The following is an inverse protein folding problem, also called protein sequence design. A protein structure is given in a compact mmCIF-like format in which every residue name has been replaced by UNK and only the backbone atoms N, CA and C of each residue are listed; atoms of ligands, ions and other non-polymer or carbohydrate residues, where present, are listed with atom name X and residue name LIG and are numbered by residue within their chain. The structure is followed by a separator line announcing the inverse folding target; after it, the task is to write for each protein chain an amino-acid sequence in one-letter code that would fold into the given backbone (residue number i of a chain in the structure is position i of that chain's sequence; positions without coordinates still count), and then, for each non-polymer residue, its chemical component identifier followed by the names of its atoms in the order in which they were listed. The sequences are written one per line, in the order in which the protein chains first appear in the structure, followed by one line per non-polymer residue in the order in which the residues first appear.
data_IF_148219418572
#
_entry.id   IF_148219418572
#
_cell.length_a   1.000
_cell.length_b   1.000
_cell.length_c   1.000
_cell.angle_alpha   90.00
_cell.angle_beta   90.00
_cell.angle_gamma   90.00
#
_symmetry.space_group_name_H-M   'P 1'
#
loop_
_entity.id
_entity.type
_entity.pdbx_description
1 polymer ?
#
# COMPACT_ATOMS: atom_id res chain seq x y z
N UNK A 1 0.35 -16.50 2.45
CA UNK A 1 0.69 -16.29 1.88
C UNK A 1 0.60 -17.66 0.74
N UNK A 2 0.42 -18.38 0.91
CA UNK A 2 0.11 -19.74 0.75
C UNK A 2 -1.10 -20.29 0.12
N UNK A 3 -2.32 -19.57 1.19
CA UNK A 3 -3.45 -20.67 1.32
C UNK A 3 -4.01 -19.99 -0.34
N UNK A 4 -4.20 -18.84 -0.82
CA UNK A 4 -4.73 -18.44 -2.14
C UNK A 4 -4.59 -18.55 -3.26
N UNK A 5 -3.34 -19.06 -3.26
CA UNK A 5 -2.47 -19.40 -4.95
C UNK A 5 -2.72 -20.89 -4.58
N UNK A 6 -2.99 -21.74 -4.01
CA UNK A 6 -3.31 -23.23 -3.75
C UNK A 6 -4.65 -23.42 -4.42
N UNK A 7 -5.37 -21.97 -3.49
CA UNK A 7 -7.02 -22.30 -4.04
C UNK A 7 -7.10 -22.21 -5.53
N UNK A 8 -6.61 -21.18 -6.02
CA UNK A 8 -6.81 -20.59 -7.60
C UNK A 8 -6.05 -21.61 -8.22
N UNK A 9 -5.10 -22.38 -8.11
CA UNK A 9 -4.48 -23.58 -8.64
C UNK A 9 -5.36 -24.41 -8.93
N UNK A 10 -6.07 -24.82 -7.81
CA UNK A 10 -7.05 -26.28 -7.75
C UNK A 10 -7.97 -26.03 -8.57
N UNK A 11 -8.65 -24.45 -8.35
CA UNK A 11 -9.68 -24.05 -9.24
C UNK A 11 -9.29 -24.34 -10.51
N UNK A 12 -8.33 -23.75 -11.58
CA UNK A 12 -7.82 -23.90 -12.45
C UNK A 12 -8.02 -25.12 -13.06
N UNK A 13 -7.00 -25.81 -12.17
CA UNK A 13 -6.71 -27.13 -12.77
C UNK A 13 -7.86 -28.52 -12.46
N UNK A 14 -9.24 -28.33 -11.89
CA UNK A 14 -10.32 -28.48 -12.27
C UNK A 14 -11.11 -28.01 -13.21
N UNK A 15 -11.37 -27.00 -13.65
CA UNK A 15 -11.56 -26.40 -14.95
C UNK A 15 -11.15 -27.18 -15.96
N UNK A 16 -9.43 -27.37 -16.18
CA UNK A 16 -9.09 -28.03 -17.04
C UNK A 16 -9.39 -29.41 -17.56
N UNK A 17 -9.56 -29.96 -16.34
CA UNK A 17 -10.31 -31.70 -16.00
C UNK A 17 -11.91 -31.56 -16.50
N UNK A 18 -12.21 -30.50 -16.05
CA UNK A 18 -14.08 -30.73 -16.51
C UNK A 18 -14.17 -30.22 -18.08
N UNK A 19 -13.48 -29.53 -18.55
CA UNK A 19 -13.19 -29.06 -19.96
C UNK A 19 -13.09 -30.31 -20.49
N UNK A 20 -12.33 -31.40 -20.10
CA UNK A 20 -11.54 -32.33 -20.63
C UNK A 20 -12.56 -32.97 -20.71
N UNK A 21 -13.02 -33.82 -19.20
CA UNK A 21 -14.47 -34.99 -19.01
C UNK A 21 -15.56 -35.08 -20.02
N UNK A 22 -15.81 -33.37 -19.96
CA UNK A 22 -17.26 -32.83 -20.79
C UNK A 22 -16.97 -33.53 -22.15
N UNK A 23 -15.53 -32.94 -23.35
CA UNK A 23 -15.39 -33.13 -24.33
C UNK A 23 -15.79 -34.90 -25.14
N UNK A 24 -14.91 -35.70 -24.01
CA UNK A 24 -14.93 -37.21 -24.38
C UNK A 24 -15.95 -37.51 -24.48
N UNK A 25 -17.35 -37.43 -23.03
CA UNK A 25 -18.50 -37.50 -23.27
C UNK A 25 -19.17 -37.67 -23.98
N UNK A 26 -19.27 -36.48 -24.96
CA UNK A 26 -19.83 -35.75 -26.53
C UNK A 26 -19.70 -37.09 -27.59
N UNK A 27 -18.29 -37.19 -27.73
CA UNK A 27 -18.06 -38.11 -28.77
C UNK A 27 -18.15 -39.36 -28.28
N UNK A 28 -19.13 -39.95 -27.46
CA UNK A 28 -19.12 -41.17 -27.06
C UNK A 28 -20.33 -41.48 -27.21
N UNK A 29 -20.80 -41.23 -28.54
CA UNK A 29 -22.36 -42.58 -28.72
C UNK A 29 -21.91 -43.12 -29.19
N UNK A 30 -22.56 -44.60 -28.92
CA UNK A 30 -22.42 -45.44 -29.39
C UNK A 30 -23.07 -45.90 -30.47
N UNK A 31 -22.24 -46.17 -31.61
CA UNK A 31 -22.68 -46.78 -33.03
C UNK A 31 -23.57 -48.00 -32.65
N UNK A 32 -24.92 -48.03 -33.50
CA UNK A 32 -26.27 -48.71 -33.59
C UNK A 32 -25.80 -49.98 -33.55
N UNK A 33 -24.89 -50.55 -33.66
CA UNK A 33 -24.33 -52.00 -33.71
C UNK A 33 -24.14 -52.62 -32.35
N UNK A 34 -23.94 -51.56 -31.43
CA UNK A 34 -23.73 -51.76 -30.43
C UNK A 34 -25.06 -52.24 -29.23
N UNK A 35 -26.22 -51.10 -29.15
CA UNK A 35 -27.61 -51.63 -28.87
C UNK A 35 -27.92 -53.26 -28.94
N UNK A 36 -27.61 -53.89 -29.75
CA UNK A 36 -28.21 -55.20 -29.69
C UNK A 36 -27.75 -56.35 -29.26
N UNK A 37 -26.77 -56.35 -29.05
CA UNK A 37 -26.16 -57.72 -28.57
C UNK A 37 -26.45 -57.44 -26.97
N UNK A 38 -26.81 -56.07 -26.09
CA UNK A 38 -27.12 -56.10 -24.97
C UNK A 38 -28.32 -56.81 -24.28
N UNK A 39 -29.35 -56.48 -25.03
CA UNK A 39 -30.60 -57.20 -24.62
C UNK A 39 -30.99 -58.64 -24.86
N UNK A 40 -30.14 -59.52 -25.28
CA UNK A 40 -29.80 -61.51 -24.92
C UNK A 40 -29.47 -61.86 -24.10
N UNK A 41 -28.81 -60.88 -23.05
CA UNK A 41 -28.01 -61.75 -21.93
C UNK A 41 -28.60 -61.45 -20.18
N UNK A 42 -29.99 -61.10 -20.64
CA UNK A 42 -30.51 -61.19 -19.12
C UNK A 42 -31.67 -62.42 -18.93
N UNK A 43 -31.63 -63.27 -18.38
CA UNK A 43 -32.45 -63.94 -17.49
C UNK A 43 -31.89 -64.16 -15.96
N UNK A 44 -33.04 -64.58 -15.68
CA UNK A 44 -33.68 -63.76 -13.76
C UNK A 44 -33.79 -65.41 -12.98
N UNK A 45 -32.94 -64.70 -12.02
CA UNK A 45 -32.22 -65.62 -10.69
C UNK A 45 -32.69 -64.78 -9.02
N UNK A 46 -33.47 -65.20 -8.68
CA UNK A 46 -34.12 -64.84 -7.06
C UNK A 46 -33.27 -65.23 -6.07
N UNK A 47 -33.53 -64.51 -5.20
CA UNK A 47 -33.54 -64.57 -3.68
C UNK A 47 -32.18 -65.51 -2.85
N UNK A 48 -30.98 -64.35 -2.34
CA UNK A 48 -31.64 -64.46 -0.40
C UNK A 48 -30.40 -63.88 -0.02
N UNK A 49 -30.58 -63.14 0.90
CA UNK A 49 -29.58 -62.51 1.53
C UNK A 49 -29.15 -63.03 3.25
N UNK A 50 -28.19 -63.53 2.81
CA UNK A 50 -27.04 -63.86 4.03
C UNK A 50 -26.02 -64.46 4.17
N UNK A 51 -24.86 -63.60 4.01
CA UNK A 51 -23.25 -63.47 3.86
C UNK A 51 -22.22 -62.99 2.79
N UNK A 52 -22.02 -61.56 3.00
CA UNK A 52 -21.28 -60.59 2.82
C UNK A 52 -19.92 -60.98 2.84
N UNK A 53 -19.25 -62.13 2.51
CA UNK A 53 -17.90 -61.95 3.16
C UNK A 53 -17.06 -61.16 2.92
N UNK A 54 -15.82 -60.89 3.44
CA UNK A 54 -15.21 -59.21 3.74
C UNK A 54 -14.46 -59.71 2.20
N UNK A 55 -14.29 -60.69 2.03
CA UNK A 55 -13.63 -61.20 -0.01
C UNK A 55 -14.74 -60.75 -1.07
N UNK A 56 -15.66 -60.33 -0.98
CA UNK A 56 -16.50 -60.16 -1.61
C UNK A 56 -16.43 -57.85 -1.48
N UNK A 57 -16.42 -57.72 -0.76
CA UNK A 57 -15.99 -55.81 -0.41
C UNK A 57 -14.68 -55.61 -1.05
N UNK A 58 -13.99 -56.78 -0.62
CA UNK A 58 -12.54 -56.26 -1.21
C UNK A 58 -12.24 -56.63 -2.55
N UNK A 59 -12.74 -57.47 -2.97
CA UNK A 59 -13.08 -57.33 -4.61
C UNK A 59 -13.61 -56.50 -5.57
N UNK A 60 -14.82 -56.08 -5.12
CA UNK A 60 -15.59 -54.84 -5.53
C UNK A 60 -15.13 -53.60 -5.55
N UNK A 61 -14.16 -53.21 -4.40
CA UNK A 61 -13.11 -52.05 -4.49
C UNK A 61 -11.57 -52.11 -5.20
N UNK A 62 -10.84 -53.32 -5.12
CA UNK A 62 -10.05 -53.84 -6.07
C UNK A 62 -10.48 -54.22 -7.41
N UNK A 63 -12.00 -54.31 -7.71
CA UNK A 63 -12.48 -54.32 -9.19
C UNK A 63 -13.16 -52.72 -9.48
N UNK A 64 -13.18 -51.76 -8.27
CA UNK A 64 -13.78 -50.32 -8.95
C UNK A 64 -12.53 -49.74 -9.28
N UNK A 65 -11.46 -50.00 -8.22
CA UNK A 65 -9.95 -49.04 -8.39
C UNK A 65 -9.19 -49.62 -9.94
N UNK A 66 -9.20 -50.99 -10.11
CA UNK A 66 -8.78 -51.69 -11.34
C UNK A 66 -9.72 -51.07 -12.92
N UNK A 67 -11.01 -51.17 -12.67
CA UNK A 67 -11.97 -50.30 -13.43
C UNK A 67 -11.85 -48.84 -14.08
N UNK A 68 -11.60 -48.14 -12.61
CA UNK A 68 -11.29 -46.74 -13.22
C UNK A 68 -9.93 -45.95 -12.98
N UNK A 69 -8.72 -47.22 -12.92
CA UNK A 69 -7.21 -47.20 -13.37
C UNK A 69 -7.57 -47.73 -15.42
N UNK A 70 -8.31 -48.84 -15.18
CA UNK A 70 -7.92 -49.15 -16.97
C UNK A 70 -9.06 -48.01 -18.03
N UNK A 71 -10.19 -47.71 -17.20
CA UNK A 71 -10.88 -46.62 -17.74
C UNK A 71 -10.14 -45.38 -17.71
N UNK A 72 -9.35 -45.00 -16.90
CA UNK A 72 -7.99 -43.62 -17.02
C UNK A 72 -7.30 -43.93 -18.44
N UNK A 73 -6.59 -44.91 -18.17
CA UNK A 73 -5.65 -45.85 -19.23
C UNK A 73 -6.03 -45.84 -20.67
N UNK A 74 -7.25 -46.16 -20.44
CA UNK A 74 -8.01 -46.29 -21.89
C UNK A 74 -8.07 -45.27 -22.47
N UNK A 75 -8.76 -44.25 -21.58
CA UNK A 75 -9.04 -42.35 -22.31
C UNK A 75 -7.36 -42.10 -22.80
N UNK A 76 -6.59 -42.30 -21.41
CA UNK A 76 -5.23 -42.07 -21.93
C UNK A 76 -4.73 -42.58 -23.49
N UNK A 77 -4.88 -43.69 -23.93
CA UNK A 77 -4.48 -44.72 -24.55
C UNK A 77 -5.36 -44.20 -25.94
N UNK A 78 -6.80 -44.07 -25.81
CA UNK A 78 -7.58 -43.35 -27.19
C UNK A 78 -7.45 -42.14 -27.13
N UNK A 79 -6.81 -41.05 -26.28
CA UNK A 79 -6.53 -40.03 -26.46
C UNK A 79 -5.12 -39.74 -28.07
N UNK A 80 -4.00 -40.95 -27.15
CA UNK A 80 -3.18 -40.89 -28.48
C UNK A 80 -3.16 -42.15 -29.70
N UNK A 81 -3.99 -42.59 -29.28
CA UNK A 81 -4.44 -43.73 -30.51
C UNK A 81 -5.30 -42.87 -31.62
N UNK A 82 -4.58 -42.47 -32.61
CA UNK A 82 -5.20 -41.85 -34.00
C UNK A 82 -5.97 -41.21 -34.82
N UNK A 83 -6.39 -40.58 -33.83
CA UNK A 83 -7.17 -39.33 -34.45
C UNK A 83 -7.17 -37.73 -34.21
N UNK A 84 -5.70 -37.41 -33.74
CA UNK A 84 -4.97 -35.89 -33.91
C UNK A 84 -4.06 -35.99 -34.78
N UNK A 85 -4.17 -34.82 -35.85
CA UNK A 85 -3.39 -34.63 -36.39
C UNK A 85 -2.61 -33.61 -35.33
N UNK A 86 -1.22 -33.45 -35.76
CA UNK A 86 -0.92 -32.98 -34.46
C UNK A 86 -0.51 -31.41 -34.03
N UNK A 87 -1.38 -30.83 -35.29
CA UNK A 87 -1.71 -29.15 -35.44
C UNK A 87 -2.73 -28.65 -34.48
N UNK A 88 -4.15 -29.46 -34.45
CA UNK A 88 -5.19 -29.09 -33.38
C UNK A 88 -5.15 -29.31 -32.21
N UNK A 89 -4.54 -30.28 -31.30
CA UNK A 89 -4.08 -30.71 -30.19
C UNK A 89 -3.06 -29.37 -29.48
N UNK A 90 -1.83 -29.09 -30.20
CA UNK A 90 -0.53 -28.00 -30.12
C UNK A 90 -1.77 -26.74 -29.91
N UNK A 91 -2.45 -26.62 -30.59
CA UNK A 91 -3.36 -25.24 -30.62
C UNK A 91 -4.02 -24.50 -29.34
N UNK A 92 -5.10 -25.77 -29.03
CA UNK A 92 -6.01 -25.46 -28.42
C UNK A 92 -4.86 -25.25 -26.90
N UNK A 93 -3.95 -26.37 -26.52
CA UNK A 93 -3.42 -26.42 -25.65
C UNK A 93 -2.45 -24.94 -25.01
N UNK A 94 -2.04 -24.36 -26.01
CA UNK A 94 -1.41 -23.58 -25.93
C UNK A 94 -2.18 -21.97 -25.70
N UNK A 95 -3.33 -22.30 -26.45
CA UNK A 95 -4.43 -21.35 -25.90
C UNK A 95 -5.08 -21.19 -24.76
N UNK A 96 -5.19 -22.35 -24.00
CA UNK A 96 -5.56 -22.72 -22.77
C UNK A 96 -3.77 -22.30 -21.57
N UNK A 97 -3.13 -22.86 -22.35
CA UNK A 97 -1.63 -22.33 -21.34
C UNK A 97 -1.82 -21.33 -21.07
N UNK A 98 -1.72 -20.18 -22.47
CA UNK A 98 -1.44 -19.11 -22.50
C UNK A 98 -3.02 -18.14 -21.66
N UNK A 99 -3.93 -18.72 -21.83
CA UNK A 99 -5.04 -18.15 -21.13
C UNK A 99 -4.85 -18.06 -19.22
N UNK A 100 -4.14 -19.36 -18.90
CA UNK A 100 -3.91 -20.13 -17.39
C UNK A 100 -2.82 -19.22 -17.27
N UNK A 101 -1.65 -19.09 -17.69
CA UNK A 101 -0.51 -18.10 -17.64
C UNK A 101 -0.50 -17.03 -17.50
N UNK A 102 -1.89 -16.00 -18.29
CA UNK A 102 -1.98 -15.24 -19.07
C UNK A 102 -3.03 -14.85 -17.75
N UNK A 103 -3.70 -15.34 -17.12
CA UNK A 103 -3.94 -14.84 -15.98
C UNK A 103 -3.81 -14.76 -14.71
N UNK A 104 -2.70 -15.82 -14.18
CA UNK A 104 -1.92 -16.04 -13.35
C UNK A 104 -0.58 -14.83 -13.63
N UNK A 105 -0.68 -14.48 -14.37
CA UNK A 105 0.74 -13.23 -14.98
C UNK A 105 0.23 -11.89 -14.86
N UNK A 106 -1.23 -11.79 -15.07
CA UNK A 106 -1.53 -10.53 -14.96
C UNK A 106 -1.97 -10.01 -13.57
N UNK A 107 -1.59 -10.37 -12.40
CA UNK A 107 -1.51 -9.85 -10.91
C UNK A 107 -0.01 -9.46 -10.57
N UNK A 108 0.69 -9.37 -11.17
CA UNK A 108 2.28 -8.80 -11.39
C UNK A 108 2.43 -7.93 -11.92
N UNK A 109 1.82 -6.59 -11.72
CA UNK A 109 2.12 -5.70 -11.51
C UNK A 109 3.10 -5.08 -10.67
N UNK A 110 3.93 -5.61 -10.64
CA UNK A 110 5.10 -4.41 -10.71
C UNK A 110 4.47 -3.51 -9.40
N UNK A 111 4.06 -3.19 -8.59
CA UNK A 111 5.12 -1.88 -7.87
C UNK A 111 6.41 -1.96 -8.60
N UNK A 112 5.55 -0.53 -9.28
CA UNK A 112 6.59 0.58 -9.25
C UNK A 112 6.71 0.91 -8.35
N UNK A 113 8.09 0.96 -7.95
CA UNK A 113 8.74 0.71 -6.12
C UNK A 113 8.37 1.69 -5.85
N UNK A 114 7.07 1.82 -4.74
CA UNK A 114 6.23 3.50 -4.26
C UNK A 114 7.10 3.27 -3.18
N UNK A 115 8.21 4.01 -3.05
CA UNK A 115 8.73 4.34 -2.15
C UNK A 115 8.01 4.47 -0.73
N UNK A 116 8.73 3.45 0.16
CA UNK A 116 7.88 3.34 0.87
C UNK A 116 7.74 4.16 1.61
N UNK A 117 6.18 4.48 2.56
CA UNK A 117 5.47 5.34 2.76
C UNK A 117 6.77 6.26 4.01
N UNK A 118 6.94 5.66 4.64
CA UNK A 118 8.37 6.29 5.97
C UNK A 118 9.32 7.10 4.73
N UNK A 119 9.79 6.16 4.04
CA UNK A 119 11.26 6.90 3.09
C UNK A 119 10.22 8.31 2.45
N UNK A 120 9.20 8.31 1.87
CA UNK A 120 8.62 9.49 1.61
C UNK A 120 8.28 10.40 2.87
N UNK A 121 7.72 10.52 3.75
CA UNK A 121 7.75 10.97 5.15
C UNK A 121 9.14 11.36 5.35
N UNK A 122 9.98 10.77 5.20
CA UNK A 122 11.38 11.56 5.60
C UNK A 122 11.77 12.23 4.44
N UNK A 123 11.89 11.96 3.35
CA UNK A 123 12.35 13.01 2.35
C UNK A 123 11.56 14.17 2.34
N UNK A 124 9.96 14.35 2.26
CA UNK A 124 9.18 15.10 2.45
C UNK A 124 9.56 16.20 3.84
N UNK A 125 9.96 15.69 5.10
CA UNK A 125 10.30 16.20 5.87
C UNK A 125 11.96 16.64 5.99
N UNK A 126 12.90 16.32 5.55
CA UNK A 126 13.85 16.81 4.96
C UNK A 126 14.01 17.98 4.48
N UNK A 127 13.51 17.85 3.52
CA UNK A 127 12.94 19.37 2.35
C UNK A 127 12.69 19.85 2.96
N UNK A 128 11.09 19.98 3.88
CA UNK A 128 10.48 21.16 4.57
C UNK A 128 10.29 20.54 6.08
N UNK A 129 11.51 20.96 6.63
CA UNK A 129 11.61 20.91 7.66
C UNK A 129 11.03 22.26 8.53
N UNK A 130 10.10 21.48 10.15
CA UNK A 130 8.93 21.85 10.47
C UNK A 130 7.83 21.73 10.32
N UNK A 131 7.71 20.70 9.04
CA UNK A 131 6.52 20.47 8.43
C UNK A 131 5.19 20.44 9.65
N UNK A 132 4.20 20.68 9.07
CA UNK A 132 2.84 20.37 10.10
C UNK A 132 2.47 19.30 9.81
N UNK A 133 1.54 18.07 10.67
CA UNK A 133 1.45 17.39 10.37
C UNK A 133 -0.06 17.17 9.54
N UNK A 134 -0.90 18.01 9.20
CA UNK A 134 -1.94 18.22 8.46
C UNK A 134 -1.44 18.83 6.91
N UNK A 135 -0.42 19.57 7.23
CA UNK A 135 0.67 19.77 5.63
C UNK A 135 1.14 18.25 5.14
N UNK A 136 2.10 18.01 5.79
CA UNK A 136 2.48 16.48 5.62
C UNK A 136 1.27 15.35 5.32
N UNK A 137 -0.03 15.18 6.03
CA UNK A 137 -0.87 14.84 4.98
C UNK A 137 -1.45 15.15 3.69
N UNK A 138 -1.81 16.34 3.52
CA UNK A 138 -2.30 16.87 2.09
C UNK A 138 -0.97 16.15 1.51
N UNK A 139 0.20 16.33 1.34
CA UNK A 139 1.80 16.48 0.25
C UNK A 139 1.48 14.70 0.17
N UNK A 140 1.55 13.88 1.02
CA UNK A 140 1.57 12.85 0.85
C UNK A 140 0.48 11.84 0.42
N UNK A 141 -1.08 12.50 0.77
CA UNK A 141 -1.89 11.87 0.35
C UNK A 141 -2.81 10.34 0.66
N UNK A 142 -1.72 10.28 1.86
CA UNK A 142 -2.00 8.80 2.44
C UNK A 142 -3.04 9.33 3.40
N UNK A 143 -3.72 7.66 4.24
CA UNK A 143 -4.55 7.98 5.22
C UNK A 143 -4.00 8.38 6.41
N UNK A 144 -4.66 9.32 7.59
CA UNK A 144 -4.06 10.08 8.51
C UNK A 144 -4.10 8.80 9.67
N UNK A 145 -4.62 7.89 9.95
CA UNK A 145 -4.31 7.22 10.55
C UNK A 145 -2.63 6.73 10.32
N UNK A 146 -2.90 5.92 9.22
CA UNK A 146 -1.26 5.11 8.43
C UNK A 146 -0.18 5.78 8.80
N UNK A 147 -0.36 7.60 8.65
CA UNK A 147 0.43 8.62 8.78
C UNK A 147 1.16 8.87 9.69
N UNK A 148 -0.02 8.99 11.18
CA UNK A 148 0.44 9.16 12.79
C UNK A 148 1.14 7.86 13.05
N UNK A 149 0.54 6.21 12.72
CA UNK A 149 1.28 5.42 12.61
C UNK A 149 2.60 5.69 12.46
N UNK A 150 3.15 5.96 11.41
CA UNK A 150 4.39 5.38 10.60
C UNK A 150 5.42 6.62 11.51
N UNK A 151 4.70 8.15 11.56
CA UNK A 151 5.34 8.71 12.34
C UNK A 151 5.64 8.47 13.41
N UNK A 152 4.54 7.90 14.39
CA UNK A 152 5.00 7.51 16.02
C UNK A 152 6.39 6.30 15.52
N UNK A 153 6.65 5.71 14.67
CA UNK A 153 7.52 4.16 14.65
C UNK A 153 8.86 5.81 13.82
N UNK A 154 9.00 6.32 13.37
CA UNK A 154 10.10 7.27 12.85
C UNK A 154 10.44 7.89 13.58
N UNK A 155 9.50 8.20 14.95
CA UNK A 155 10.05 9.22 16.16
C UNK A 155 10.50 8.12 17.03
N UNK A 156 10.34 7.09 17.39
CA UNK A 156 10.68 6.06 17.99
C UNK A 156 12.14 5.15 17.70
N UNK A 157 12.12 5.19 16.39
CA UNK A 157 13.47 4.83 15.84
C UNK A 157 14.48 6.14 15.64
N UNK A 158 13.87 7.14 16.24
CA UNK A 158 14.96 8.37 16.35
C UNK A 158 15.19 9.07 14.89
N UNK A 159 14.82 8.95 13.74
CA UNK A 159 14.62 9.54 12.53
C UNK A 159 13.93 10.63 12.62
N UNK A 160 12.93 10.81 12.95
CA UNK A 160 12.22 12.50 12.98
C UNK A 160 12.09 12.96 14.67
N UNK A 161 12.66 14.03 14.93
CA UNK A 161 11.62 14.82 16.27
C UNK A 161 10.42 15.81 16.00
N UNK A 162 9.43 15.22 16.92
CA UNK A 162 8.38 16.19 16.80
C UNK A 162 8.50 17.29 18.13
N UNK A 163 7.94 18.34 17.86
CA UNK A 163 8.14 19.55 18.45
C UNK A 163 6.09 20.42 18.56
N UNK A 164 5.96 20.55 19.86
CA UNK A 164 4.22 20.69 19.81
C UNK A 164 4.89 22.38 20.09
N UNK A 165 3.88 23.05 19.39
CA UNK A 165 3.79 24.71 18.92
C UNK A 165 2.65 24.95 18.97
N UNK A 166 1.48 25.44 20.25
CA UNK A 166 0.20 25.49 20.29
C UNK A 166 -0.32 24.14 20.10
N UNK A 167 -1.16 24.38 19.06
CA UNK A 167 -2.05 23.36 18.74
C UNK A 167 -1.51 22.37 17.43
N UNK A 168 -0.17 22.99 17.19
CA UNK A 168 -0.11 21.88 15.80
C UNK A 168 1.16 21.23 16.69
N UNK A 169 1.42 20.22 15.81
CA UNK A 169 2.66 18.96 15.88
C UNK A 169 3.33 19.29 14.36
N UNK A 170 4.91 19.36 14.67
CA UNK A 170 6.00 19.88 13.91
C UNK A 170 6.64 18.76 13.60
N UNK A 171 7.42 18.51 12.67
CA UNK A 171 8.08 17.99 12.41
C UNK A 171 9.51 17.97 12.34
N UNK A 172 10.51 17.84 12.39
CA UNK A 172 12.01 17.82 12.08
C UNK A 172 13.07 16.71 11.70
N UNK A 173 13.73 16.46 10.97
CA UNK A 173 14.94 15.59 10.99
C UNK A 173 15.79 15.81 12.79
N UNK A 174 16.63 14.68 13.38
CA UNK A 174 17.71 15.13 14.31
C UNK A 174 18.34 15.57 13.79
N UNK A 175 18.76 15.59 12.68
CA UNK A 175 19.92 16.50 11.48
C UNK A 175 19.74 18.33 11.96
N UNK A 176 18.53 18.77 11.76
CA UNK A 176 18.55 20.13 11.43
C UNK A 176 18.96 21.08 12.62
N UNK A 177 18.84 21.01 13.73
CA UNK A 177 19.08 21.33 15.20
C UNK A 177 19.11 20.61 16.46
N UNK A 178 19.95 20.93 17.21
CA UNK A 178 19.86 19.86 18.43
C UNK A 178 18.99 21.28 19.14
N UNK A 179 18.86 22.32 19.09
CA UNK A 179 18.49 23.42 20.23
C UNK A 179 16.82 23.31 19.79
N UNK A 180 15.98 23.34 20.53
CA UNK A 180 14.79 23.19 20.44
C UNK A 180 13.94 24.83 20.16
N UNK A 181 15.10 25.83 20.71
CA UNK A 181 14.62 26.70 20.38
C UNK A 181 14.58 27.65 18.93
N UNK A 182 15.48 27.00 18.04
CA UNK A 182 16.20 26.73 16.86
C UNK A 182 14.83 26.33 15.74
N UNK A 183 13.94 25.33 16.26
CA UNK A 183 13.24 24.51 15.91
C UNK A 183 11.76 25.07 15.89
N UNK A 184 11.34 25.47 17.07
CA UNK A 184 10.32 26.62 17.24
C UNK A 184 10.62 27.50 16.22
N UNK A 185 11.73 28.45 16.26
CA UNK A 185 11.53 29.48 15.04
C UNK A 185 11.00 29.25 13.79
N UNK A 186 11.67 27.87 13.73
CA UNK A 186 11.33 27.47 11.99
C UNK A 186 9.93 27.25 12.21
N UNK A 187 9.65 25.92 13.02
CA UNK A 187 8.00 26.22 12.99
C UNK A 187 7.27 27.29 13.16
N UNK A 188 7.78 28.49 13.78
CA UNK A 188 7.03 29.87 13.62
C UNK A 188 6.64 30.31 12.19
N UNK A 189 8.14 30.34 11.85
CA UNK A 189 8.25 30.78 10.63
C UNK A 189 7.35 30.24 9.31
N UNK A 190 7.03 29.38 9.53
CA UNK A 190 6.10 28.59 8.43
C UNK A 190 4.93 29.51 8.04
N UNK A 191 4.83 30.40 9.38
CA UNK A 191 3.29 31.23 8.83
C UNK A 191 3.85 32.45 8.18
N UNK A 192 3.07 32.42 6.86
CA UNK A 192 3.76 33.63 6.30
C UNK A 192 3.28 35.02 6.82
N UNK A 193 2.87 35.36 7.82
CA UNK A 193 2.84 36.71 8.28
C UNK A 193 3.81 37.03 9.63
N UNK A 194 4.18 35.63 9.96
CA UNK A 194 5.60 35.61 10.70
C UNK A 194 6.44 36.29 10.32
N UNK A 195 6.79 34.81 9.07
CA UNK A 195 8.07 34.97 8.38
C UNK A 195 7.97 36.21 7.41
N UNK A 196 6.91 37.39 7.42
CA UNK A 196 7.10 38.32 7.18
C UNK A 196 7.72 39.60 7.77
N UNK A 197 7.10 39.34 9.13
CA UNK A 197 7.30 40.07 10.36
C UNK A 197 9.17 39.65 10.86
N UNK A 198 9.10 38.92 10.79
CA UNK A 198 10.96 38.30 11.06
C UNK A 198 11.31 39.10 9.49
N UNK A 199 11.26 38.88 8.71
CA UNK A 199 12.02 39.78 7.58
C UNK A 199 12.29 40.79 7.47
N UNK A 200 11.38 41.66 8.11
CA UNK A 200 11.24 43.29 8.11
C UNK A 200 12.09 43.29 9.64
N UNK A 201 12.12 42.71 10.01
CA UNK A 201 13.22 43.03 11.64
C UNK A 201 14.57 42.62 11.43
N UNK A 202 14.67 41.46 10.28
CA UNK A 202 16.11 41.07 10.17
C UNK A 202 16.48 42.53 8.85
N UNK A 203 15.67 43.23 8.14
CA UNK A 203 16.57 44.15 7.11
C UNK A 203 16.68 45.46 8.06
N UNK A 204 15.23 45.64 8.76
CA UNK A 204 15.64 47.26 9.67
C UNK A 204 16.24 47.11 10.53
N UNK A 205 16.46 46.24 11.36
CA UNK A 205 16.74 45.83 12.63
C UNK A 205 15.82 46.73 14.22
N UNK A 206 16.01 47.98 14.29
CA UNK A 206 14.99 48.61 15.28
C UNK A 206 13.79 48.65 14.48
N UNK A 207 12.58 48.19 14.74
CA UNK A 207 11.36 48.55 14.77
C UNK A 207 10.55 48.51 15.28
N UNK A 208 9.48 49.35 15.01
CA UNK A 208 8.03 49.27 15.65
C UNK A 208 7.11 48.62 15.69
N UNK A 209 6.37 48.20 16.19
CA UNK A 209 4.95 47.51 15.66
C UNK A 209 4.06 48.75 14.61
N UNK A 210 3.81 49.82 15.17
CA UNK A 210 3.59 50.58 14.37
C UNK A 210 3.90 50.80 12.76
N UNK A 211 5.92 50.46 12.70
CA UNK A 211 6.21 50.54 10.94
C UNK A 211 5.91 49.22 9.90
N UNK A 212 5.88 48.03 11.33
CA UNK A 212 5.57 46.95 10.74
C UNK A 212 4.25 46.38 10.14
N UNK A 213 3.65 47.55 10.81
CA UNK A 213 1.92 47.52 10.30
C UNK A 213 1.86 48.05 9.00
N UNK A 214 2.38 49.29 8.60
CA UNK A 214 2.51 50.30 7.88
C UNK A 214 2.81 49.70 6.59
N UNK A 215 4.64 48.96 7.12
CA UNK A 215 5.21 48.34 5.92
C UNK A 215 4.93 47.21 5.26
N UNK A 216 4.50 46.42 5.97
CA UNK A 216 3.44 44.63 5.81
C UNK A 216 2.13 45.06 5.19
N UNK A 217 1.72 46.34 5.82
CA UNK A 217 0.33 46.14 5.49
C UNK A 217 -0.68 45.56 5.90
N UNK A 218 -0.19 45.02 7.21
CA UNK A 218 -1.14 44.07 8.32
C UNK A 218 -1.81 44.95 9.46
N UNK A 219 -3.14 44.58 10.16
CA UNK A 219 -3.69 45.17 10.46
C UNK A 219 -2.35 44.81 12.09
N UNK A 220 -3.12 46.41 12.80
CA UNK A 220 -2.41 46.51 14.11
C UNK A 220 -2.35 45.55 15.23
N UNK A 221 -3.78 45.01 14.91
CA UNK A 221 -3.80 43.90 16.28
C UNK A 221 -3.12 42.62 15.76
N UNK A 222 -3.27 41.78 15.06
CA UNK A 222 -2.42 40.90 14.30
C UNK A 222 -1.21 41.03 14.17
N UNK A 223 -0.31 41.89 14.28
CA UNK A 223 1.01 42.69 14.23
C UNK A 223 1.18 42.62 15.85
N UNK A 224 0.65 43.06 16.71
CA UNK A 224 0.56 43.12 18.36
C UNK A 224 0.10 41.67 18.92
N UNK A 225 -0.15 40.83 18.17
CA UNK A 225 -0.37 39.57 18.02
C UNK A 225 0.56 38.74 18.40
N UNK A 226 0.93 38.66 16.76
CA UNK A 226 2.71 38.07 16.44
C UNK A 226 3.69 38.43 17.27
N UNK A 227 3.73 39.37 16.82
CA UNK A 227 5.07 40.31 18.14
C UNK A 227 4.98 39.83 19.57
N UNK A 228 3.78 39.74 20.31
CA UNK A 228 3.92 39.53 21.85
C UNK A 228 3.86 37.89 21.52
N UNK A 229 3.48 36.95 20.89
CA UNK A 229 3.99 35.64 21.08
C UNK A 229 5.30 35.59 20.39
N UNK A 230 6.38 36.46 19.79
CA UNK A 230 7.64 36.20 18.93
C UNK A 230 8.26 36.72 20.52
N UNK A 231 8.19 37.89 21.54
CA UNK A 231 8.69 38.42 22.12
C UNK A 231 8.54 37.16 23.54
N UNK A 232 7.40 36.45 23.79
CA UNK A 232 7.14 35.03 24.82
C UNK A 232 8.51 34.02 24.58
N UNK A 233 8.78 33.63 23.15
CA UNK A 233 9.49 32.72 22.64
C UNK A 233 11.03 33.55 22.81
N UNK A 234 11.18 34.24 22.89
CA UNK A 234 12.82 35.23 23.09
C UNK A 234 13.02 35.62 21.83
N UNK A 235 12.33 35.25 20.54
CA UNK A 235 12.50 35.58 18.88
C UNK A 235 13.02 37.14 18.84
N UNK A 236 12.50 37.98 19.56
CA UNK A 236 12.30 39.54 19.31
C UNK A 236 12.49 39.82 21.51
N UNK A 237 13.20 40.79 21.23
CA UNK A 237 13.43 41.82 22.54
C UNK A 237 12.97 42.95 22.29
N UNK A 238 12.72 43.75 23.46
CA UNK A 238 11.71 44.94 23.56
C UNK A 238 13.11 45.89 23.75
N UNK A 239 13.70 46.78 23.24
CA UNK A 239 13.92 47.87 23.33
C UNK A 239 13.44 48.96 24.23
N UNK A 240 14.11 49.58 25.66
CA UNK A 240 13.80 50.44 26.14
C UNK A 240 14.27 52.30 25.19
N UNK A 241 13.07 52.90 24.50
CA UNK A 241 13.55 53.96 23.70
C UNK A 241 12.68 55.07 25.12
N UNK A 242 13.39 56.34 24.51
CA UNK A 242 12.65 57.05 25.32
C UNK A 242 10.93 57.30 24.84
N UNK A 243 9.88 57.43 25.20
CA UNK A 243 8.55 57.46 24.26
C UNK A 243 8.09 56.50 25.13
N UNK A 244 6.74 56.58 24.02
CA UNK A 244 5.32 55.52 24.12
C UNK A 244 5.55 54.66 23.50
N UNK A 245 6.13 54.14 22.14
CA UNK A 245 6.46 53.28 21.46
C UNK A 245 7.61 52.52 21.94
N UNK A 246 7.40 51.01 21.68
CA UNK A 246 8.57 50.08 22.57
C UNK A 246 9.16 49.34 20.99
N UNK A 247 9.93 49.99 20.19
CA UNK A 247 10.82 48.95 19.31
C UNK A 247 11.33 48.08 19.85
N UNK A 248 10.65 47.08 18.89
CA UNK A 248 11.72 45.50 19.09
C UNK A 248 12.90 44.71 17.90
N UNK A 249 13.56 44.36 18.54
CA UNK A 249 14.88 44.09 17.71
C UNK A 249 15.15 42.48 18.18
N UNK A 250 15.59 41.71 16.71
CA UNK A 250 15.94 40.03 16.58
C UNK A 250 17.08 39.96 17.67
N UNK A 251 16.95 38.98 19.20
CA UNK A 251 17.97 38.29 19.37
C UNK A 251 18.91 38.03 18.79
N UNK A 252 20.26 37.84 18.94
CA UNK A 252 21.14 37.47 18.81
C UNK A 252 21.35 36.10 17.85
N UNK A 253 20.67 35.09 18.52
CA UNK A 253 20.51 33.96 18.57
C UNK A 253 20.14 33.70 16.89
N UNK A 254 18.65 34.15 17.39
CA UNK A 254 17.56 34.55 16.40
C UNK A 254 18.46 35.24 14.70
N UNK A 255 18.63 35.62 14.85
CA UNK A 255 19.48 36.68 14.09
C UNK A 255 20.53 35.72 13.12
N UNK A 256 21.42 34.97 14.18
CA UNK A 256 22.58 34.03 13.65
C UNK A 256 22.03 33.09 13.16
N UNK A 257 20.81 32.53 13.68
CA UNK A 257 20.06 31.67 13.10
C UNK A 257 19.10 31.48 11.59
N UNK A 258 18.50 33.28 11.52
CA UNK A 258 17.76 33.19 9.99
C UNK A 258 19.59 33.90 9.23
N UNK A 259 20.29 34.35 9.32
CA UNK A 259 21.05 34.45 8.67
C UNK A 259 21.68 33.07 7.98
N UNK A 260 21.82 32.13 8.61
CA UNK A 260 22.45 31.21 8.33
C UNK A 260 21.56 30.17 7.21
N UNK A 261 20.18 29.75 7.65
CA UNK A 261 18.95 29.31 6.78
C UNK A 261 18.99 30.18 5.46
N UNK A 262 19.58 31.34 5.25
CA UNK A 262 19.34 32.15 3.55
C UNK A 262 20.95 32.37 3.03
N UNK A 263 21.89 31.50 3.47
CA UNK A 263 22.72 30.80 2.96
C UNK A 263 23.17 29.20 2.37
#
# INVERSE_FOLDING_TARGET
MGSQIARNLIIGVSFVLLTWGIVGSILSTPSPTQMSAAQEASSPLTSSLATIEVGVAISAWTNITTQWADFVFSWAQAATSNYWDNSMVTSFDLGVMAVAFGTVSLHRQRDKRAVPLREQILSVVTMNPGIHLRELHRELGCAMGALQYHLRILEREGQIVSLRNGNSRHFFTPDFSSEERVQRLAAMARNPVVNSILSECAKNGLTTQAEISRSLNIDKSLVSYYVTGLLKAGVLNPVKVFGRERPVILSDWARSTIDAEVY
#
